data_IF_592670379500
#
_entry.id   IF_592670379500
#
_cell.length_a   1.000
_cell.length_b   1.000
_cell.length_c   1.000
_cell.angle_alpha   90.00
_cell.angle_beta   90.00
_cell.angle_gamma   90.00
#
_symmetry.space_group_name_H-M   'P 1'
#
loop_
_entity.id
_entity.type
_entity.pdbx_description
1 polymer ?
#
# COMPACT_ATOMS: atom_id res chain seq x y z
N UNK A 1 -25.55 5.85 -4.26
CA UNK A 1 -24.42 5.07 -4.83
C UNK A 1 -23.44 4.18 -3.97
N UNK A 2 -23.90 3.15 -4.46
CA UNK A 2 -22.91 1.87 -3.07
C UNK A 2 -22.10 2.29 -3.22
N UNK A 3 -20.35 1.54 -2.14
CA UNK A 3 -19.35 1.51 -1.97
C UNK A 3 -18.71 0.64 -3.07
N UNK A 4 -17.70 0.44 -4.15
CA UNK A 4 -16.98 -0.40 -4.36
C UNK A 4 -16.11 -1.55 -3.61
N UNK A 5 -16.09 -2.57 -3.62
CA UNK A 5 -14.90 -3.35 -2.59
C UNK A 5 -14.11 -4.17 -3.06
N UNK A 6 -12.79 -3.77 -2.37
CA UNK A 6 -11.63 -4.36 -2.75
C UNK A 6 -11.15 -5.90 -1.83
N UNK A 7 -11.00 -6.86 -2.35
CA UNK A 7 -10.33 -7.87 -1.32
C UNK A 7 -9.04 -8.37 -1.42
N UNK A 8 -8.65 -8.22 -0.48
CA UNK A 8 -6.88 -8.44 -0.58
C UNK A 8 -6.45 -9.79 0.25
N UNK A 9 -6.30 -10.61 -0.27
CA UNK A 9 -5.52 -12.09 -0.16
C UNK A 9 -4.56 -11.98 0.32
N UNK A 10 -4.29 -13.07 1.01
CA UNK A 10 -3.19 -13.39 1.45
C UNK A 10 -3.34 -15.03 2.69
N UNK A 11 -2.24 -15.25 3.76
CA UNK A 11 -2.44 -15.93 4.68
C UNK A 11 -2.05 -15.39 5.92
N UNK A 12 -3.10 -15.86 6.90
CA UNK A 12 -2.73 -15.84 8.28
C UNK A 12 -1.61 -16.70 9.37
N UNK A 13 -0.25 -16.72 8.91
CA UNK A 13 0.02 -17.52 9.94
C UNK A 13 0.50 -17.76 11.38
N UNK A 14 -0.84 -18.70 11.57
CA UNK A 14 -0.51 -19.69 13.15
C UNK A 14 0.28 -20.35 13.56
N UNK A 15 1.80 -20.39 12.83
CA UNK A 15 2.57 -21.45 13.19
C UNK A 15 4.22 -20.96 13.07
N UNK A 16 4.94 -21.77 13.51
CA UNK A 16 6.29 -21.61 13.76
C UNK A 16 6.73 -22.40 12.87
N UNK A 17 6.86 -22.82 11.78
CA UNK A 17 7.69 -23.15 10.49
C UNK A 17 7.48 -22.52 9.08
N UNK A 18 8.78 -22.32 8.56
CA UNK A 18 9.05 -21.70 7.17
C UNK A 18 8.13 -22.98 6.08
N UNK A 19 7.37 -22.54 5.86
CA UNK A 19 6.19 -23.14 4.58
C UNK A 19 6.42 -22.49 3.39
N UNK A 20 7.46 -23.10 2.15
CA UNK A 20 7.53 -22.68 0.73
C UNK A 20 5.93 -23.00 0.28
N UNK A 21 5.52 -22.49 -0.61
CA UNK A 21 4.08 -22.63 -0.66
C UNK A 21 4.16 -23.37 -2.48
N UNK A 22 3.96 -24.90 -2.41
CA UNK A 22 3.30 -25.19 -3.59
C UNK A 22 1.77 -24.67 -4.14
N UNK A 23 1.41 -23.81 -5.27
CA UNK A 23 0.62 -23.48 -5.50
C UNK A 23 -0.05 -24.23 -6.37
N UNK A 24 0.70 -25.47 -6.51
CA UNK A 24 0.22 -26.92 -7.53
C UNK A 24 -0.61 -27.88 -6.84
N UNK A 25 -0.29 -27.37 -5.41
CA UNK A 25 -1.58 -28.70 -4.44
C UNK A 25 -2.64 -28.09 -3.83
N UNK A 26 -2.85 -27.02 -4.53
CA UNK A 26 -4.68 -26.52 -4.47
C UNK A 26 -4.86 -25.58 -3.63
N UNK A 27 -4.12 -25.28 -2.56
CA UNK A 27 -4.12 -24.20 -1.49
C UNK A 27 -5.15 -22.65 -1.75
N UNK A 28 -6.39 -22.88 -1.64
CA UNK A 28 -7.14 -21.55 -1.67
C UNK A 28 -6.86 -20.24 -0.73
N UNK A 29 -6.80 -19.34 -1.42
CA UNK A 29 -6.48 -17.72 -0.91
C UNK A 29 -7.40 -17.77 0.07
N UNK A 30 -6.93 -17.02 0.80
CA UNK A 30 -8.11 -16.73 2.04
C UNK A 30 -8.36 -15.13 2.23
N UNK A 31 -9.25 -14.31 1.82
CA UNK A 31 -9.30 -12.82 1.98
C UNK A 31 -8.83 -12.58 3.47
N UNK A 32 -7.54 -12.15 3.61
CA UNK A 32 -7.08 -11.19 4.71
C UNK A 32 -7.80 -9.80 5.18
N UNK A 33 -8.78 -9.40 4.30
CA UNK A 33 -8.80 -7.82 4.85
C UNK A 33 -9.77 -7.34 3.47
N UNK A 34 -10.59 -6.58 4.12
CA UNK A 34 -12.05 -6.01 2.60
C UNK A 34 -12.07 -4.32 3.01
N UNK A 35 -11.58 -4.12 1.83
CA UNK A 35 -11.56 -2.40 1.64
C UNK A 35 -12.73 -1.90 1.00
N UNK A 36 -12.97 -0.42 1.11
CA UNK A 36 -14.23 -0.17 0.39
C UNK A 36 -13.32 1.18 -0.61
N UNK A 37 -13.43 1.31 -2.06
CA UNK A 37 -12.99 2.53 -2.63
C UNK A 37 -14.11 3.32 -3.26
N UNK A 38 -13.60 4.49 -3.45
CA UNK A 38 -15.09 5.72 -4.27
C UNK A 38 -15.40 4.57 -5.83
N UNK A 39 -16.71 4.69 -5.59
CA UNK A 39 -17.44 4.02 -7.15
C UNK A 39 -17.09 4.73 -8.73
N UNK A 40 -16.23 3.91 -9.34
CA UNK A 40 -15.39 4.93 -10.50
C UNK A 40 -16.76 4.48 -12.28
N UNK A 41 -16.45 5.08 -13.44
CA UNK A 41 -17.23 5.13 -14.20
C UNK A 41 -17.08 3.92 -15.29
N UNK A 42 -14.99 3.61 -15.03
CA UNK A 42 -14.29 2.62 -15.52
C UNK A 42 -13.60 2.13 -14.79
N UNK A 43 -13.36 0.37 -14.82
CA UNK A 43 -12.65 -0.68 -14.10
C UNK A 43 -11.38 0.05 -13.78
N UNK A 44 -11.26 0.16 -11.93
CA UNK A 44 -9.93 0.78 -11.67
C UNK A 44 -8.89 0.01 -12.18
N UNK A 45 -7.65 0.83 -12.05
CA UNK A 45 -6.66 0.37 -11.81
C UNK A 45 -5.89 0.19 -10.80
N UNK A 46 -5.06 -0.87 -10.54
CA UNK A 46 -4.79 -1.04 -8.90
C UNK A 46 -2.88 -1.61 -9.02
N UNK A 47 -2.39 -0.90 -8.18
CA UNK A 47 -0.74 -1.14 -7.91
C UNK A 47 -0.42 -1.33 -6.62
N UNK A 48 0.07 -1.93 -6.57
CA UNK A 48 0.49 -2.95 -4.80
C UNK A 48 2.18 -1.90 -4.56
N UNK A 49 2.31 -1.60 -3.12
CA UNK A 49 3.73 -1.16 -2.88
C UNK A 49 4.64 -2.69 -2.95
N UNK A 50 6.01 -2.22 -3.20
CA UNK A 50 6.91 -3.67 -2.96
C UNK A 50 6.72 -4.63 -1.94
N UNK A 51 6.47 -3.78 -1.05
CA UNK A 51 6.32 -4.00 0.46
C UNK A 51 5.18 -4.24 1.13
N UNK A 52 4.38 -4.35 0.11
CA UNK A 52 2.92 -5.15 0.22
C UNK A 52 2.32 -3.99 1.50
N UNK A 53 2.56 -2.69 1.30
CA UNK A 53 1.56 -2.03 3.05
C UNK A 53 0.88 -0.81 2.31
N UNK A 54 1.11 -0.35 1.14
CA UNK A 54 0.52 0.55 0.60
C UNK A 54 -0.42 0.25 -0.83
N UNK A 55 -2.00 0.03 -1.25
CA UNK A 55 -2.21 -0.45 -2.00
C UNK A 55 -3.14 1.30 -2.18
N UNK A 56 -2.47 1.41 -4.12
CA UNK A 56 -2.96 2.54 -4.93
C UNK A 56 -4.42 2.16 -6.22
N UNK A 57 -5.28 3.01 -6.19
CA UNK A 57 -6.66 2.56 -6.44
C UNK A 57 -6.86 3.86 -7.48
N UNK A 58 -6.92 3.34 -8.53
CA UNK A 58 -7.68 4.63 -10.00
C UNK A 58 -8.89 5.00 -9.46
N UNK A 59 -9.12 6.27 -9.08
CA UNK A 59 -10.74 7.00 -9.07
C UNK A 59 -10.92 7.65 -10.10
N UNK A 60 -11.75 7.01 -11.41
CA UNK A 60 -11.96 7.78 -12.60
C UNK A 60 -10.73 8.82 -12.83
N UNK A 61 -10.57 10.06 -13.22
CA UNK A 61 -9.15 10.76 -12.82
C UNK A 61 -8.36 10.77 -12.02
N UNK A 62 -8.68 10.36 -10.49
CA UNK A 62 -7.77 10.46 -9.30
C UNK A 62 -7.23 9.26 -8.79
N UNK A 63 -6.65 9.25 -7.86
CA UNK A 63 -5.77 8.04 -7.07
C UNK A 63 -6.13 8.55 -5.43
N UNK A 64 -6.28 7.10 -5.28
CA UNK A 64 -7.04 6.68 -3.59
C UNK A 64 -5.92 5.72 -3.09
N UNK A 65 -5.24 5.97 -1.92
CA UNK A 65 -4.15 5.22 -1.18
C UNK A 65 -4.93 4.57 -0.14
N UNK A 66 -4.68 3.57 -0.32
CA UNK A 66 -4.66 2.66 1.40
C UNK A 66 -4.18 2.16 1.75
N UNK A 67 -4.31 1.66 3.38
CA UNK A 67 -2.92 0.92 3.86
C UNK A 67 -3.75 0.01 3.85
N UNK A 68 -2.90 -1.41 3.69
CA UNK A 68 -3.27 -2.57 3.31
C UNK A 68 -3.27 -3.76 4.79
N UNK A 69 -3.32 -2.95 5.69
CA UNK A 69 -3.46 -3.58 6.86
C UNK A 69 -4.52 -3.50 7.54
N UNK A 70 -5.22 -2.38 7.50
CA UNK A 70 -6.43 -1.93 8.25
C UNK A 70 -7.82 -1.65 6.95
N UNK A 71 -7.37 -1.73 5.67
CA UNK A 71 -7.93 -1.02 4.44
C UNK A 71 -8.73 0.20 4.49
N UNK A 72 -8.06 1.07 5.77
CA UNK A 72 -8.09 2.51 5.62
C UNK A 72 -7.58 3.45 4.46
N UNK A 73 -8.67 4.69 3.64
CA UNK A 73 -8.15 5.24 2.78
C UNK A 73 -7.28 6.10 3.69
N UNK A 74 -5.74 6.59 2.99
CA UNK A 74 -5.18 7.41 3.83
C UNK A 74 -5.35 8.82 3.36
N UNK A 75 -4.92 8.57 1.87
CA UNK A 75 -5.19 9.72 1.07
C UNK A 75 -5.74 9.79 -0.30
N UNK A 76 -6.29 10.72 -0.68
CA UNK A 76 -7.03 11.16 -1.78
C UNK A 76 -6.38 12.15 -2.94
N UNK A 77 -5.49 11.90 -4.39
CA UNK A 77 -5.21 12.77 -5.06
C UNK A 77 -6.19 12.90 -5.93
N UNK A 78 -6.70 13.85 -6.04
CA UNK A 78 -7.90 14.34 -7.43
C UNK A 78 -7.28 14.98 -8.47
N UNK A 79 -8.22 14.93 -9.79
CA UNK A 79 -7.40 15.45 -10.45
C UNK A 79 -6.32 15.51 -11.62
N UNK A 80 -5.49 13.74 -11.13
CA UNK A 80 -4.43 13.90 -11.39
C UNK A 80 -4.00 14.00 -13.36
N UNK A 81 -5.08 13.44 -13.80
CA UNK A 81 -5.55 14.13 -15.35
C UNK A 81 -6.74 14.46 -15.58
N UNK A 82 -7.24 15.00 -16.70
CA UNK A 82 -8.39 15.33 -17.41
C UNK A 82 -8.91 14.18 -17.86
N UNK A 83 -8.29 13.04 -18.32
CA UNK A 83 -8.64 11.64 -18.47
C UNK A 83 -8.68 10.92 -17.82
N UNK A 84 -9.00 9.56 -18.03
CA UNK A 84 -9.22 8.49 -17.01
C UNK A 84 -7.24 7.71 -17.15
N UNK A 85 -7.05 7.26 -15.83
CA UNK A 85 -5.66 6.66 -15.67
C UNK A 85 -5.49 5.16 -16.27
N UNK A 86 -4.64 5.17 -17.32
CA UNK A 86 -4.62 3.74 -17.92
C UNK A 86 -3.92 3.04 -17.41
N UNK A 87 -2.78 3.25 -16.54
CA UNK A 87 -2.29 2.22 -15.60
C UNK A 87 -1.18 3.18 -14.40
N UNK A 88 -0.57 2.35 -13.48
CA UNK A 88 -0.09 2.77 -12.90
C UNK A 88 0.76 1.54 -11.62
N UNK A 89 2.03 1.94 -11.43
CA UNK A 89 3.03 1.14 -10.98
C UNK A 89 3.65 2.32 -10.04
N UNK A 90 4.23 0.74 -8.74
CA UNK A 90 5.42 1.96 -7.69
C UNK A 90 6.92 1.80 -8.42
N UNK A 91 7.38 2.54 -7.95
CA UNK A 91 8.97 2.39 -8.46
C UNK A 91 9.82 1.40 -7.28
N UNK A 92 10.67 0.95 -7.33
CA UNK A 92 11.41 -0.60 -6.85
C UNK A 92 11.86 -0.07 -5.06
N UNK A 93 11.81 0.72 -4.92
CA UNK A 93 11.96 1.47 -3.37
C UNK A 93 10.77 1.71 -2.89
N UNK A 94 9.54 1.99 -3.53
CA UNK A 94 7.74 1.91 -2.75
C UNK A 94 7.48 3.65 -2.39
N UNK A 95 9.05 4.64 -3.01
CA UNK A 95 8.75 5.83 -2.75
C UNK A 95 7.92 6.35 -3.45
N UNK A 96 7.61 6.12 -4.43
CA UNK A 96 7.09 6.83 -5.72
C UNK A 96 5.92 5.94 -6.68
N UNK A 97 4.93 6.56 -6.88
CA UNK A 97 3.91 6.27 -7.34
C UNK A 97 4.35 6.39 -9.00
N UNK A 98 4.06 5.77 -10.20
CA UNK A 98 3.94 6.03 -11.45
C UNK A 98 2.93 6.27 -12.15
N UNK A 99 2.26 7.10 -12.16
CA UNK A 99 0.65 7.20 -13.00
C UNK A 99 0.65 7.37 -14.50
N UNK A 100 0.32 6.86 -15.30
CA UNK A 100 -0.31 7.21 -16.96
C UNK A 100 -1.40 7.52 -17.49
N UNK A 101 -1.75 8.75 -17.75
CA UNK A 101 -2.63 9.37 -18.23
C UNK A 101 -2.79 10.69 -19.37
N UNK A 102 -3.45 10.85 -20.36
CA UNK A 102 -3.28 12.14 -21.05
C UNK A 102 -2.09 12.10 -21.58
N UNK A 103 -1.63 11.29 -22.02
CA UNK A 103 0.01 10.73 -22.93
C UNK A 103 0.74 11.45 -22.06
N UNK A 104 1.11 11.09 -20.60
CA UNK A 104 1.96 11.39 -19.67
C UNK A 104 1.92 10.94 -18.89
N UNK A 105 3.07 11.14 -17.84
CA UNK A 105 3.26 10.07 -17.11
C UNK A 105 3.83 11.19 -15.68
N UNK A 106 2.79 11.24 -14.73
CA UNK A 106 2.83 11.61 -13.46
C UNK A 106 3.27 10.92 -12.52
N UNK A 107 4.17 11.33 -11.74
CA UNK A 107 5.12 10.88 -10.34
C UNK A 107 4.56 11.61 -9.00
N UNK A 108 4.00 10.14 -8.19
CA UNK A 108 3.53 10.84 -6.85
C UNK A 108 4.00 10.54 -5.78
N UNK A 109 4.45 11.30 -5.08
CA UNK A 109 5.06 11.06 -3.64
C UNK A 109 4.14 9.54 -2.91
N UNK A 110 4.59 8.46 -2.33
CA UNK A 110 4.40 7.78 -1.59
C UNK A 110 4.35 8.40 -0.53
N UNK A 111 3.68 9.11 -0.12
CA UNK A 111 3.66 9.59 1.51
C UNK A 111 2.73 8.71 2.71
N UNK A 112 1.79 8.09 2.08
CA UNK A 112 0.96 6.88 2.57
C UNK A 112 2.03 5.77 3.34
N UNK A 113 2.87 5.73 2.01
CA UNK A 113 3.97 4.59 2.65
C UNK A 113 4.84 4.70 4.15
N UNK A 114 4.99 5.91 3.95
CA UNK A 114 5.80 6.63 5.24
C UNK A 114 4.96 6.26 6.74
N UNK A 115 3.90 6.04 6.86
CA UNK A 115 2.99 6.10 7.84
C UNK A 115 2.66 4.46 7.85
N UNK A 116 2.72 3.66 7.06
CA UNK A 116 2.38 2.21 7.39
C UNK A 116 3.64 1.55 7.61
N UNK A 117 4.31 2.03 6.76
CA UNK A 117 5.88 1.77 7.51
C UNK A 117 6.33 1.80 8.80
N UNK A 118 5.67 3.15 9.65
CA UNK A 118 6.48 3.66 10.85
C UNK A 118 5.14 2.74 11.97
N UNK A 119 3.71 2.11 11.40
CA UNK A 119 2.74 1.10 11.62
C UNK A 119 3.22 -0.68 11.96
N UNK A 120 4.90 -0.39 10.94
CA UNK A 120 4.34 -1.84 10.66
C UNK A 120 5.90 -2.03 11.76
N UNK A 121 6.71 -1.32 11.85
CA UNK A 121 8.21 -1.09 12.66
C UNK A 121 7.23 -1.33 13.97
N UNK A 122 6.28 -0.57 14.45
CA UNK A 122 6.01 -0.23 15.60
C UNK A 122 5.24 -1.67 15.80
N UNK A 123 4.34 -2.15 15.22
CA UNK A 123 4.04 -3.99 15.29
C UNK A 123 4.87 -4.69 15.62
N UNK A 124 6.00 -4.59 14.90
CA UNK A 124 7.37 -5.59 15.13
C UNK A 124 7.96 -5.44 16.18
N UNK A 125 7.91 -3.84 16.94
CA UNK A 125 8.89 -3.37 18.41
C UNK A 125 8.00 -4.18 19.63
N UNK A 126 6.41 -4.30 19.56
CA UNK A 126 5.90 -5.09 20.51
C UNK A 126 6.14 -6.40 20.48
N UNK A 127 6.35 -6.92 19.83
CA UNK A 127 6.90 -8.27 19.89
C UNK A 127 8.22 -8.84 20.34
N UNK A 128 9.09 -9.86 20.44
CA UNK A 128 9.85 -10.10 20.87
C UNK A 128 11.57 -10.16 20.12
N UNK A 129 12.12 -9.53 19.81
CA UNK A 129 12.97 -8.95 18.71
C UNK A 129 14.80 -8.68 19.54
N UNK A 130 15.34 -8.98 18.71
CA UNK A 130 17.18 -8.92 19.00
C UNK A 130 17.14 -7.39 19.49
N UNK A 131 18.34 -7.22 20.14
CA UNK A 131 18.83 -5.32 20.39
C UNK A 131 19.16 -4.58 19.01
N UNK A 132 19.60 -5.85 18.00
CA UNK A 132 20.27 -4.83 17.09
C UNK A 132 19.11 -4.96 15.89
N UNK A 133 17.84 -5.65 15.56
CA UNK A 133 16.67 -5.52 15.14
C UNK A 133 16.16 -4.43 15.63
N UNK A 134 15.95 -4.39 17.27
CA UNK A 134 15.00 -3.06 17.98
C UNK A 134 15.67 -1.95 17.32
N UNK A 135 17.02 -1.73 17.18
CA UNK A 135 17.65 -0.82 16.61
C UNK A 135 17.54 0.13 15.44
N UNK A 136 17.98 -1.50 14.29
CA UNK A 136 17.46 -1.23 12.79
C UNK A 136 16.16 -0.13 13.00
N UNK A 137 14.93 -1.25 13.72
CA UNK A 137 13.62 -0.31 13.65
C UNK A 137 13.32 0.78 14.39
N UNK A 138 13.79 1.19 15.07
CA UNK A 138 13.47 3.01 15.72
C UNK A 138 14.74 3.96 14.39
N UNK A 139 15.55 3.32 13.80
CA UNK A 139 16.37 4.43 12.75
C UNK A 139 15.46 4.60 11.64
N UNK A 140 15.03 3.20 11.14
CA UNK A 140 13.63 3.55 9.92
C UNK A 140 12.63 4.00 10.52
N UNK A 141 12.06 4.05 12.09
CA UNK A 141 11.04 5.23 12.52
C UNK A 141 11.52 6.77 12.26
N UNK A 142 12.68 6.83 12.92
CA UNK A 142 13.02 8.20 12.95
C UNK A 142 13.29 8.63 11.13
N UNK A 143 14.23 7.84 10.51
CA UNK A 143 14.19 8.21 9.03
C UNK A 143 12.92 8.52 8.42
N UNK A 144 11.62 7.77 8.22
CA UNK A 144 10.40 8.10 8.06
C UNK A 144 9.66 9.44 8.25
N UNK A 145 9.98 9.33 9.85
CA UNK A 145 9.38 10.96 10.46
C UNK A 145 10.57 12.03 10.32
N UNK A 146 11.82 11.94 10.07
CA UNK A 146 12.30 13.20 9.20
C UNK A 146 11.72 13.59 8.16
N UNK A 147 11.51 12.32 6.95
CA UNK A 147 11.12 12.54 5.94
C UNK A 147 9.47 13.04 5.55
N UNK A 148 8.81 12.73 6.70
CA UNK A 148 7.15 12.96 6.72
C UNK A 148 7.30 14.74 7.08
N UNK A 149 8.32 14.90 7.97
CA UNK A 149 8.18 16.60 8.35
C UNK A 149 8.71 17.80 7.23
N UNK A 150 9.19 16.85 5.94
CA UNK A 150 9.51 17.54 4.76
C UNK A 150 7.81 18.01 4.13
N UNK A 151 6.87 17.30 3.93
CA UNK A 151 5.87 17.04 3.61
C UNK A 151 4.94 18.21 4.41
N UNK A 152 5.19 18.85 5.14
CA UNK A 152 4.26 19.40 6.00
C UNK A 152 3.18 18.70 6.89
N UNK A 153 3.61 17.46 7.07
CA UNK A 153 2.15 16.35 7.68
C UNK A 153 2.86 15.91 8.84
#
# INVERSE_FOLDING_TARGET
MLPATIYIYGYELGITEPFIFEYSRGESPHVLETGRYSQCAHAPRLALSPDAQVLAVSVDNGVEFYNTYDGALYDTVDNVFSGTINNMAFDASGKYLFVCGDRAVRILHNVCGYYTTIGHCERLLKTKQTSATVERLNNTIRECKVTLAKFGK
#
